data_IF_960392515314
#
_entry.id   IF_960392515314
#
_cell.length_a   1.000
_cell.length_b   1.000
_cell.length_c   1.000
_cell.angle_alpha   90.00
_cell.angle_beta   90.00
_cell.angle_gamma   90.00
#
_symmetry.space_group_name_H-M   'P 1'
#
loop_
_entity.id
_entity.type
_entity.pdbx_description
1 polymer ?
#
# COMPACT_ATOMS: atom_id res chain seq x y z
N UNK A 1 -20.90 10.38 29.05
CA UNK A 1 -21.22 8.70 28.92
C UNK A 1 -20.14 8.22 27.73
N UNK A 2 -19.87 7.14 28.14
CA UNK A 2 -18.95 6.28 26.57
C UNK A 2 -20.31 5.96 26.07
N UNK A 3 -20.12 6.54 24.08
CA UNK A 3 -20.56 5.67 23.49
C UNK A 3 -21.19 3.79 23.82
N UNK A 4 -20.00 3.38 23.73
CA UNK A 4 -19.77 2.33 23.78
C UNK A 4 -19.77 1.21 25.34
N UNK A 5 -20.39 0.46 24.90
CA UNK A 5 -20.36 -0.25 26.30
C UNK A 5 -19.15 -1.84 26.54
N UNK A 6 -19.37 -2.60 27.53
CA UNK A 6 -18.30 -4.04 27.58
C UNK A 6 -18.69 -4.99 26.40
N UNK A 7 -19.78 -4.96 25.36
CA UNK A 7 -20.17 -6.11 24.93
C UNK A 7 -19.61 -5.65 23.42
N UNK A 8 -19.93 -3.98 22.88
CA UNK A 8 -19.41 -3.59 21.70
C UNK A 8 -17.75 -3.63 21.74
N UNK A 9 -17.11 -3.34 22.72
CA UNK A 9 -15.76 -3.83 22.67
C UNK A 9 -14.96 -5.52 22.47
N UNK A 10 -16.20 -6.39 23.01
CA UNK A 10 -15.88 -7.44 22.94
C UNK A 10 -16.49 -8.45 21.79
N UNK A 11 -16.92 -7.68 20.76
CA UNK A 11 -17.66 -8.15 19.89
C UNK A 11 -16.47 -9.21 18.74
N UNK A 12 -16.85 -10.22 18.28
CA UNK A 12 -16.06 -10.84 16.96
C UNK A 12 -16.24 -10.13 15.63
N UNK A 13 -17.12 -8.80 15.42
CA UNK A 13 -17.61 -8.53 14.72
C UNK A 13 -15.83 -7.86 13.42
N UNK A 14 -16.18 -7.96 12.53
CA UNK A 14 -15.19 -7.42 11.60
C UNK A 14 -15.19 -6.17 11.48
N UNK A 15 -14.35 -5.08 10.83
CA UNK A 15 -14.33 -3.58 10.63
C UNK A 15 -15.12 -3.49 9.21
N UNK A 16 -15.36 -2.22 9.37
CA UNK A 16 -16.39 -1.83 7.83
C UNK A 16 -15.16 -1.82 6.96
N UNK A 17 -15.47 -2.94 6.14
CA UNK A 17 -14.39 -2.64 4.78
C UNK A 17 -13.90 -1.21 4.07
N UNK A 18 -14.68 -0.28 4.01
CA UNK A 18 -14.50 0.36 2.92
C UNK A 18 -13.78 1.89 4.00
N UNK A 19 -13.49 1.17 5.31
CA UNK A 19 -13.15 2.07 6.25
C UNK A 19 -11.25 1.83 5.99
N UNK A 20 -11.14 0.55 6.42
CA UNK A 20 -9.33 -0.17 6.77
C UNK A 20 -8.86 -1.29 5.00
N UNK A 21 -9.86 -1.08 3.80
CA UNK A 21 -9.52 -1.49 3.00
C UNK A 21 -8.51 -1.06 2.26
N UNK A 22 -9.18 0.24 1.73
CA UNK A 22 -8.22 1.25 0.73
C UNK A 22 -7.27 1.76 1.98
N UNK A 23 -7.00 1.98 2.77
CA UNK A 23 -5.17 2.12 3.83
C UNK A 23 -4.43 0.75 3.45
N UNK A 24 -5.10 -0.29 3.11
CA UNK A 24 -4.64 -1.68 3.24
C UNK A 24 -3.72 -1.75 2.42
N UNK A 25 -4.49 -1.90 0.82
CA UNK A 25 -4.44 -1.82 -0.39
C UNK A 25 -3.79 -0.55 -0.62
N UNK A 26 -3.65 0.63 -0.61
CA UNK A 26 -2.23 1.42 -0.31
C UNK A 26 -1.02 0.84 0.08
N UNK A 27 -1.23 0.47 1.46
CA UNK A 27 -0.17 -0.14 1.68
C UNK A 27 0.73 -1.27 1.18
N UNK A 28 0.44 -1.85 0.66
CA UNK A 28 0.23 -3.56 -0.21
C UNK A 28 0.84 -3.11 -2.01
N UNK A 29 -0.24 -1.93 -2.41
CA UNK A 29 0.73 -1.72 -3.38
C UNK A 29 2.05 -0.53 -3.40
N UNK A 30 2.30 -0.09 -2.24
CA UNK A 30 3.58 0.74 -1.77
C UNK A 30 4.66 -0.20 -1.24
N UNK A 31 4.47 -1.53 -0.93
CA UNK A 31 5.15 -2.20 -0.41
C UNK A 31 5.58 -2.80 -1.73
N UNK A 32 4.82 -3.77 -2.29
CA UNK A 32 5.26 -4.43 -3.54
C UNK A 32 6.60 -3.30 -4.71
N UNK A 33 5.73 -1.75 -4.79
CA UNK A 33 6.83 -1.29 -5.58
C UNK A 33 7.77 -0.82 -4.74
N UNK A 34 7.93 -0.74 -3.74
CA UNK A 34 9.41 -0.54 -3.14
C UNK A 34 10.14 -2.21 -2.90
N UNK A 35 9.75 -2.93 -3.03
CA UNK A 35 9.87 -4.74 -2.94
C UNK A 35 11.32 -4.57 -3.77
N UNK A 36 12.52 -5.18 -3.74
CA UNK A 36 13.75 -5.24 -4.41
C UNK A 36 13.81 -5.39 -5.92
N UNK A 37 14.24 -4.96 -6.27
CA UNK A 37 14.70 -5.29 -8.12
C UNK A 37 15.35 -6.58 -7.96
N UNK A 38 16.82 -6.93 -6.96
CA UNK A 38 17.48 -8.17 -7.15
C UNK A 38 17.27 -8.58 -5.43
N UNK A 39 15.94 -9.14 -5.15
CA UNK A 39 15.66 -9.35 -3.87
C UNK A 39 16.73 -10.79 -3.63
N UNK A 40 16.97 -10.70 -2.40
CA UNK A 40 17.78 -12.08 -1.63
C UNK A 40 17.28 -13.15 -0.76
N UNK A 41 17.35 -14.19 -0.93
CA UNK A 41 16.48 -15.39 -0.61
C UNK A 41 15.38 -14.69 0.99
N UNK A 42 16.10 -14.06 1.99
CA UNK A 42 15.50 -14.08 3.14
C UNK A 42 14.23 -12.75 2.85
N UNK A 43 14.42 -11.80 1.94
CA UNK A 43 14.00 -10.93 1.39
C UNK A 43 12.15 -11.68 0.69
N UNK A 44 12.54 -12.40 -0.31
CA UNK A 44 11.62 -13.50 -0.81
C UNK A 44 11.18 -14.29 0.28
N UNK A 45 11.63 -14.74 1.10
CA UNK A 45 10.87 -15.30 2.24
C UNK A 45 10.18 -14.71 3.33
N UNK A 46 10.57 -13.72 3.15
CA UNK A 46 9.78 -12.64 4.63
C UNK A 46 8.16 -11.69 3.84
N UNK A 47 8.50 -11.57 2.51
CA UNK A 47 7.83 -11.07 1.61
C UNK A 47 6.39 -12.10 0.86
N UNK A 48 7.13 -13.03 1.17
CA UNK A 48 6.17 -14.43 0.58
C UNK A 48 5.24 -14.65 2.24
N UNK A 49 6.10 -14.53 3.08
CA UNK A 49 5.04 -15.10 4.41
C UNK A 49 4.35 -14.01 5.06
N UNK A 50 4.42 -12.42 4.42
CA UNK A 50 3.96 -11.33 4.74
C UNK A 50 2.78 -11.52 3.92
N UNK A 51 2.93 -11.98 2.67
CA UNK A 51 1.36 -11.91 1.86
C UNK A 51 0.23 -13.25 2.15
N UNK A 52 1.21 -13.97 2.55
CA UNK A 52 0.08 -15.67 2.55
C UNK A 52 -0.17 -15.08 4.00
N UNK A 53 0.43 -14.69 5.14
CA UNK A 53 -0.36 -14.47 6.37
C UNK A 53 -1.35 -13.26 6.51
N UNK A 54 -1.74 -12.77 5.40
CA UNK A 54 -2.92 -11.85 5.27
C UNK A 54 -4.45 -12.50 5.28
N UNK A 55 -4.45 -14.11 4.55
CA UNK A 55 -5.45 -14.81 4.69
C UNK A 55 -5.56 -15.07 6.21
N UNK A 56 -4.76 -15.10 7.22
CA UNK A 56 -5.30 -15.00 8.79
C UNK A 56 -5.42 -13.51 9.40
N UNK A 57 -5.14 -12.84 9.09
CA UNK A 57 -5.72 -11.39 9.83
C UNK A 57 -6.50 -10.29 9.41
N UNK A 58 -6.97 -10.24 7.65
CA UNK A 58 -8.17 -9.37 7.64
C UNK A 58 -9.28 -9.70 8.68
N UNK A 59 -9.25 -8.22 9.15
CA UNK A 59 -10.23 -7.30 9.84
C UNK A 59 -11.91 -8.13 9.33
N UNK A 60 -11.82 -8.84 8.72
CA UNK A 60 -13.64 -9.42 7.96
C UNK A 60 -13.34 -10.76 7.61
N UNK A 61 -14.67 -11.65 8.06
CA UNK A 61 -14.10 -13.04 7.67
C UNK A 61 -14.05 -13.98 6.26
N UNK A 62 -15.32 -13.32 5.79
CA UNK A 62 -15.82 -13.10 4.49
C UNK A 62 -14.03 -13.23 3.24
N UNK A 63 -13.77 -11.55 3.72
CA UNK A 63 -12.71 -11.14 2.87
C UNK A 63 -11.36 -12.33 3.25
N UNK A 64 -10.81 -12.82 4.49
CA UNK A 64 -10.28 -13.46 4.57
C UNK A 64 -10.55 -15.31 3.56
N UNK A 65 -11.56 -15.41 3.90
CA UNK A 65 -12.08 -16.79 2.74
C UNK A 65 -11.94 -16.04 1.45
N UNK A 66 -12.45 -15.23 1.17
CA UNK A 66 -12.06 -14.69 -0.38
C UNK A 66 -10.80 -14.78 -0.90
N UNK A 67 -10.04 -14.07 0.05
CA UNK A 67 -8.41 -14.27 -0.25
C UNK A 67 -7.66 -15.35 -0.05
N UNK A 68 -8.16 -16.28 0.32
CA UNK A 68 -7.33 -17.63 0.16
C UNK A 68 -7.87 -18.39 -0.94
N UNK A 69 -9.12 -18.10 -1.21
CA UNK A 69 -9.10 -18.73 -3.03
C UNK A 69 -8.74 -18.06 -3.62
N UNK A 70 -8.70 -16.43 -4.05
CA UNK A 70 -8.16 -15.60 -4.60
C UNK A 70 -6.62 -16.03 -4.61
N UNK A 71 -6.04 -16.41 -3.78
CA UNK A 71 -4.60 -16.68 -3.77
C UNK A 71 -4.46 -17.94 -4.49
N UNK A 72 -5.39 -18.92 -4.37
CA UNK A 72 -5.15 -20.18 -5.69
C UNK A 72 -5.52 -19.73 -6.71
N UNK A 73 -6.46 -19.17 -7.23
CA UNK A 73 -6.48 -18.79 -8.83
C UNK A 73 -5.67 -17.95 -8.93
N UNK A 74 -4.95 -17.06 -8.72
CA UNK A 74 -3.93 -16.38 -9.18
C UNK A 74 -2.60 -17.61 -8.80
N UNK A 75 -2.64 -18.79 -8.81
CA UNK A 75 -1.43 -19.81 -8.79
C UNK A 75 -0.02 -18.93 -7.65
N UNK A 76 -0.29 -18.45 -6.38
CA UNK A 76 -0.11 -17.91 -5.41
C UNK A 76 1.50 -18.59 -5.32
N UNK A 77 2.68 -18.11 -5.56
CA UNK A 77 3.91 -19.22 -5.22
C UNK A 77 5.15 -18.40 -5.15
N UNK A 78 6.25 -19.05 -5.00
CA UNK A 78 7.60 -17.92 -4.64
C UNK A 78 7.67 -17.19 -6.00
N UNK A 79 7.35 -17.58 -7.48
CA UNK A 79 7.11 -17.45 -8.58
C UNK A 79 6.87 -15.75 -8.54
N UNK A 80 6.18 -15.20 -7.85
CA UNK A 80 5.87 -13.54 -7.93
C UNK A 80 6.98 -12.45 -6.75
N UNK A 81 7.40 -13.36 -6.20
CA UNK A 81 8.59 -12.88 -5.45
C UNK A 81 9.89 -12.88 -5.83
N UNK A 82 9.76 -13.34 -7.78
CA UNK A 82 11.72 -13.14 -8.28
C UNK A 82 11.95 -11.43 -8.41
N UNK A 83 11.44 -10.61 -8.27
CA UNK A 83 11.54 -9.06 -8.17
C UNK A 83 10.37 -8.12 -8.03
N UNK A 84 10.94 -7.03 -8.28
CA UNK A 84 9.88 -5.81 -7.95
C UNK A 84 8.71 -6.07 -8.76
N UNK A 85 8.93 -6.21 -10.37
CA UNK A 85 7.97 -6.36 -11.28
C UNK A 85 7.36 -7.29 -10.98
N UNK A 86 8.07 -8.68 -11.03
CA UNK A 86 6.50 -9.69 -10.42
C UNK A 86 6.07 -9.64 -9.27
N UNK A 87 6.48 -8.86 -8.25
CA UNK A 87 5.86 -8.64 -6.98
C UNK A 87 4.62 -7.51 -6.91
N UNK A 88 5.04 -6.53 -7.69
CA UNK A 88 3.67 -5.42 -8.12
C UNK A 88 2.75 -5.64 -8.37
N UNK A 89 3.03 -6.47 -9.65
CA UNK A 89 2.28 -7.22 -10.65
C UNK A 89 0.84 -8.22 -10.30
N UNK A 90 1.73 -9.26 -9.34
CA UNK A 90 0.94 -10.15 -8.53
C UNK A 90 -0.03 -9.48 -7.74
N UNK A 91 0.55 -8.53 -7.04
CA UNK A 91 -0.71 -7.49 -6.09
C UNK A 91 -1.85 -6.30 -6.81
N UNK A 92 -0.77 -6.10 -8.29
CA UNK A 92 -2.25 -5.44 -9.27
C UNK A 92 -3.06 -6.53 -9.43
N UNK A 93 -3.05 -7.41 -9.88
CA UNK A 93 -3.52 -8.70 -10.63
C UNK A 93 -4.51 -9.22 -9.37
N UNK A 94 -4.06 -9.36 -7.97
CA UNK A 94 -4.94 -9.38 -6.97
C UNK A 94 -6.29 -8.28 -6.34
N UNK A 95 -5.21 -7.12 -6.85
CA UNK A 95 -6.57 -6.41 -6.67
C UNK A 95 -7.60 -6.40 -7.82
N UNK A 96 -7.58 -6.64 -8.68
CA UNK A 96 -7.78 -6.33 -10.10
C UNK A 96 -9.11 -7.72 -10.04
N UNK A 97 -9.28 -8.98 -8.97
CA UNK A 97 -9.62 -9.60 -9.31
C UNK A 97 -10.73 -9.67 -8.20
N UNK A 98 -10.38 -8.71 -6.90
CA UNK A 98 -10.65 -8.29 -5.77
C UNK A 98 -11.76 -7.61 -6.17
N UNK A 99 -11.77 -6.77 -6.72
CA UNK A 99 -12.35 -5.66 -7.77
C UNK A 99 -13.31 -6.18 -8.82
N UNK A 100 -13.33 -7.40 -9.65
CA UNK A 100 -14.59 -8.36 -10.26
C UNK A 100 -15.22 -8.83 -9.50
N UNK A 101 -14.97 -9.57 -8.42
CA UNK A 101 -15.32 -10.33 -7.39
C UNK A 101 -16.37 -9.14 -6.30
N UNK A 102 -16.45 -8.50 -6.27
CA UNK A 102 -16.95 -7.05 -6.21
C UNK A 102 -18.05 -6.29 -6.98
N UNK A 103 -17.95 -6.76 -8.21
CA UNK A 103 -19.03 -5.70 -9.38
C UNK A 103 -17.97 -4.93 -9.92
N UNK A 104 -16.97 -3.83 -9.16
CA UNK A 104 -16.14 -2.66 -9.30
C UNK A 104 -15.27 -2.57 -10.22
N UNK A 105 -14.88 -2.32 -11.20
CA UNK A 105 -14.16 -1.45 -12.16
C UNK A 105 -12.96 -0.42 -11.80
N UNK A 106 -11.43 -0.45 -11.65
CA UNK A 106 -10.32 0.39 -11.67
C UNK A 106 -10.73 1.07 -12.36
N UNK A 107 -10.60 1.24 -13.96
CA UNK A 107 -10.59 1.43 -15.08
C UNK A 107 -8.96 1.94 -15.18
N UNK A 108 -8.04 1.63 -14.48
CA UNK A 108 -6.63 1.30 -14.19
C UNK A 108 -5.73 0.45 -14.71
N UNK A 109 -4.83 0.34 -15.81
CA UNK A 109 -3.82 -0.14 -16.44
C UNK A 109 -2.70 -0.40 -14.95
N UNK A 110 -1.63 -1.11 -15.14
CA UNK A 110 -0.80 -1.36 -14.55
C UNK A 110 0.25 -0.35 -14.36
N UNK A 111 0.19 0.13 -15.65
CA UNK A 111 1.25 1.54 -15.98
C UNK A 111 0.74 2.18 -15.04
N UNK A 112 -0.78 2.99 -15.17
CA UNK A 112 -1.54 3.46 -14.40
C UNK A 112 -0.95 3.53 -13.10
N UNK A 113 -1.08 2.36 -12.32
CA UNK A 113 -0.94 2.17 -11.14
C UNK A 113 0.51 2.45 -10.63
N UNK A 114 1.35 2.08 -11.48
CA UNK A 114 2.64 1.34 -11.42
C UNK A 114 3.59 3.30 -11.51
N UNK A 115 2.53 3.91 -12.53
CA UNK A 115 3.38 5.38 -12.26
C UNK A 115 2.58 6.30 -10.91
N UNK A 116 1.56 5.96 -11.07
CA UNK A 116 0.81 6.89 -9.46
C UNK A 116 1.53 6.42 -8.15
N UNK A 117 2.18 5.33 -8.19
CA UNK A 117 2.82 4.94 -6.95
C UNK A 117 4.65 5.37 -7.32
N UNK A 118 5.39 5.51 -8.21
CA UNK A 118 6.49 6.24 -8.26
C UNK A 118 6.72 7.52 -7.84
N UNK A 119 5.07 7.88 -7.94
CA UNK A 119 5.13 9.76 -7.59
C UNK A 119 5.27 9.62 -5.60
N UNK A 120 5.65 8.63 -5.59
CA UNK A 120 5.96 8.20 -3.84
C UNK A 120 7.11 7.91 -3.94
N UNK A 121 7.96 7.83 -4.74
CA UNK A 121 9.02 7.14 -4.37
C UNK A 121 10.27 8.34 -3.50
N UNK A 122 10.55 8.35 -2.46
CA UNK A 122 11.76 9.05 -1.74
C UNK A 122 13.05 8.60 -2.58
N UNK A 123 13.80 9.42 -2.18
CA UNK A 123 15.05 9.66 -2.71
C UNK A 123 15.75 9.77 -1.19
N UNK A 124 16.87 9.05 -0.68
CA UNK A 124 17.92 9.46 0.03
C UNK A 124 18.61 10.24 -0.96
N UNK A 125 18.69 11.30 -0.76
CA UNK A 125 20.07 12.54 -1.28
C UNK A 125 20.71 11.81 -0.25
N UNK A 126 21.82 11.24 -1.26
CA UNK A 126 22.82 11.05 -0.36
C UNK A 126 23.72 12.51 0.68
N UNK A 127 24.16 11.68 1.90
CA UNK A 127 25.04 13.46 2.30
C UNK A 127 26.27 13.86 1.94
N UNK A 128 26.24 13.60 0.66
CA UNK A 128 27.75 14.05 -0.29
C UNK A 128 27.66 15.67 -0.31
N UNK A 129 26.86 16.27 -0.05
CA UNK A 129 26.57 17.79 0.28
C UNK A 129 27.41 18.31 1.77
N UNK A 130 28.54 18.13 2.04
CA UNK A 130 29.29 18.88 2.92
C UNK A 130 28.95 20.36 2.70
N UNK A 131 27.61 20.35 3.52
CA UNK A 131 27.46 22.18 3.93
C UNK A 131 26.33 22.01 4.60
N UNK A 132 26.00 20.83 5.49
CA UNK A 132 24.35 21.35 6.54
C UNK A 132 24.95 21.54 7.79
N UNK A 133 24.43 22.82 8.57
CA UNK A 133 24.88 23.01 9.57
C UNK A 133 24.55 22.00 10.66
N UNK A 134 25.41 21.17 11.54
CA UNK A 134 25.39 20.37 12.70
C UNK A 134 24.17 20.90 13.21
N UNK A 135 23.33 20.73 13.05
CA UNK A 135 21.94 20.56 14.08
C UNK A 135 21.94 19.83 15.21
N UNK A 136 22.68 19.83 16.21
CA UNK A 136 22.89 19.47 17.56
C UNK A 136 21.68 17.88 17.74
N UNK A 137 22.26 17.44 18.23
CA UNK A 137 21.76 15.65 18.27
C UNK A 137 20.58 15.86 19.36
N UNK A 138 19.40 15.91 18.14
CA UNK A 138 17.93 15.75 18.70
C UNK A 138 18.21 14.33 18.19
N UNK A 139 17.50 13.38 19.17
CA UNK A 139 17.28 11.89 19.16
C UNK A 139 16.33 11.82 17.94
N UNK A 140 16.22 12.50 16.58
CA UNK A 140 14.70 12.44 15.97
C UNK A 140 15.94 11.12 14.51
N UNK A 141 14.34 10.33 14.89
CA UNK A 141 15.10 8.54 13.54
C UNK A 141 15.10 9.50 12.40
N UNK A 142 16.20 8.69 11.19
CA UNK A 142 16.39 9.23 10.15
C UNK A 142 15.46 8.89 9.53
N UNK A 143 14.42 9.16 8.45
CA UNK A 143 13.56 9.10 7.74
C UNK A 143 13.52 9.16 6.14
N UNK A 144 13.35 8.58 5.37
CA UNK A 144 13.37 8.67 4.13
C UNK A 144 12.15 9.61 3.07
N UNK A 145 12.00 11.44 3.74
CA UNK A 145 10.88 11.78 3.49
C UNK A 145 11.41 13.01 2.03
N UNK A 146 12.45 12.95 1.46
CA UNK A 146 12.67 13.60 0.05
C UNK A 146 12.34 12.82 -0.69
N UNK A 147 11.24 13.71 -1.86
CA UNK A 147 10.96 13.24 -3.22
C UNK A 147 12.09 13.39 -4.13
N UNK A 148 11.81 12.36 -4.87
CA UNK A 148 12.36 12.38 -5.91
C UNK A 148 12.44 13.73 -7.18
N UNK A 149 10.81 14.46 -6.89
CA UNK A 149 10.75 15.45 -7.62
C UNK A 149 10.26 16.02 -7.13
N UNK A 150 9.71 17.58 -7.00
CA UNK A 150 8.59 18.35 -6.87
C UNK A 150 8.39 18.96 -5.21
N UNK A 151 7.20 19.05 -4.70
CA UNK A 151 7.35 19.03 -3.16
C UNK A 151 7.08 18.18 -2.23
N UNK A 152 7.41 17.99 -0.62
CA UNK A 152 6.86 16.74 -0.13
C UNK A 152 5.34 16.44 -0.16
N UNK A 153 5.64 15.81 -0.16
CA UNK A 153 3.89 14.89 -0.13
C UNK A 153 4.03 14.13 1.08
N UNK A 154 2.59 14.33 1.33
CA UNK A 154 1.71 13.52 3.01
C UNK A 154 0.55 13.15 2.48
N UNK A 155 0.16 11.74 3.04
CA UNK A 155 -0.97 11.00 2.95
C UNK A 155 -1.92 11.63 4.00
N UNK A 156 -3.34 12.12 3.40
CA UNK A 156 -4.46 12.05 4.52
C UNK A 156 -5.85 10.99 4.20
N UNK A 157 -6.27 10.50 5.60
CA UNK A 157 -7.22 9.89 5.69
C UNK A 157 -8.07 10.74 5.69
N UNK A 158 -9.44 10.36 5.06
CA UNK A 158 -10.65 11.40 5.44
C UNK A 158 -11.65 9.93 5.39
N UNK A 159 -12.33 9.54 6.69
CA UNK A 159 -13.49 8.84 6.62
C UNK A 159 -14.81 9.90 6.81
N UNK A 160 -15.48 9.47 5.26
CA UNK A 160 -17.17 9.98 4.65
C UNK A 160 -18.02 8.85 4.49
N UNK A 161 -18.95 9.26 5.04
CA UNK A 161 -20.07 8.48 4.49
C UNK A 161 -19.91 7.69 3.31
N UNK A 162 -20.84 6.58 3.09
CA UNK A 162 -20.40 5.33 2.10
C UNK A 162 -21.09 6.18 1.27
N UNK A 163 -22.06 7.46 0.85
CA UNK A 163 -22.69 8.01 0.06
C UNK A 163 -22.26 9.11 -0.66
N UNK A 164 -21.08 9.56 -0.04
CA UNK A 164 -20.16 10.38 -0.79
C UNK A 164 -19.21 9.76 -1.98
N UNK A 165 -19.82 10.97 -3.20
CA UNK A 165 -18.41 10.74 -4.68
C UNK A 165 -17.33 10.81 -4.43
N UNK A 166 -16.57 10.87 -3.27
CA UNK A 166 -15.09 11.12 -3.34
C UNK A 166 -14.46 10.18 -3.83
N UNK A 167 -13.33 10.20 -4.10
CA UNK A 167 -12.30 9.07 -4.54
C UNK A 167 -11.42 8.46 -3.42
N UNK A 168 -11.60 7.05 -3.88
CA UNK A 168 -11.13 6.76 -2.42
C UNK A 168 -9.18 6.87 -2.18
N UNK A 169 -8.67 7.56 -3.07
CA UNK A 169 -7.82 8.11 -3.34
C UNK A 169 -7.19 9.20 -4.16
N UNK A 170 -6.94 10.66 -3.58
CA UNK A 170 -7.26 11.94 -4.82
C UNK A 170 -5.60 11.59 -4.66
N UNK A 171 -4.71 12.46 -5.55
CA UNK A 171 -3.80 13.17 -5.92
C UNK A 171 -3.33 14.22 -6.20
N UNK A 172 -2.89 15.45 -5.52
CA UNK A 172 -2.75 16.81 -5.98
C UNK A 172 -1.68 16.41 -7.17
N UNK A 173 -2.40 17.48 -7.89
CA UNK A 173 -1.69 17.77 -9.25
C UNK A 173 -0.29 18.02 -8.85
N UNK A 174 0.27 19.22 -7.71
CA UNK A 174 1.59 19.49 -7.44
C UNK A 174 2.40 18.13 -6.71
N UNK A 175 1.57 17.15 -6.24
CA UNK A 175 2.59 16.11 -5.80
C UNK A 175 2.44 14.72 -7.23
N UNK A 176 2.10 15.48 -8.39
CA UNK A 176 2.50 14.90 -9.34
C UNK A 176 3.43 14.77 -10.04
N UNK A 177 4.36 13.92 -10.18
CA UNK A 177 5.54 14.42 -10.96
C UNK A 177 5.57 14.52 -12.82
N UNK A 178 5.82 16.04 -12.83
CA UNK A 178 5.75 16.45 -14.47
C UNK A 178 7.09 16.11 -15.02
N UNK A 179 7.11 15.57 -16.42
CA UNK A 179 8.25 15.15 -17.05
C UNK A 179 8.27 16.56 -17.46
N UNK A 180 9.84 16.94 -17.73
CA UNK A 180 10.40 18.73 -18.36
C UNK A 180 10.41 18.13 -19.86
N UNK A 181 9.29 17.87 -20.73
CA UNK A 181 9.96 17.87 -22.03
C UNK A 181 10.92 19.05 -22.25
#
# INVERSE_FOLDING_TARGET
MSTFNKEHYNSGDGMLTAVWGPPLWHSLHTISFNYPIKPTKDQKDNYYQYFKSLEHVLPCKYCRDNYKENLKTLNFGKTHFKDRDSLSRFVYKLHEMVNKNLGKKSGLTYADVRDRYENFRARCLNDDSKNTPTVKDSKIEKGCTDPLYGVKSKCVMNIVPKTSKKETLTINEKCKIKNKK
#
